data_IF_165731205124
#
_entry.id   IF_165731205124
#
_cell.length_a   1.000
_cell.length_b   1.000
_cell.length_c   1.000
_cell.angle_alpha   90.00
_cell.angle_beta   90.00
_cell.angle_gamma   90.00
#
_symmetry.space_group_name_H-M   'P 1'
#
loop_
_entity.id
_entity.type
_entity.pdbx_description
1 polymer ?
#
# COMPACT_ATOMS: atom_id res chain seq x y z
N UNK A 1 24.33 35.93 -3.68
CA UNK A 1 25.49 34.76 -2.88
C UNK A 1 25.12 33.24 -3.24
N UNK A 2 25.63 32.73 -3.65
CA UNK A 2 25.78 31.26 -3.09
C UNK A 2 25.68 30.70 -1.78
N UNK A 3 24.59 30.26 -1.59
CA UNK A 3 24.51 29.29 -0.12
C UNK A 3 25.47 27.67 -0.39
N UNK A 4 26.32 27.46 -0.43
CA UNK A 4 27.55 26.39 -0.46
C UNK A 4 26.56 25.30 0.41
N UNK A 5 25.78 24.52 0.28
CA UNK A 5 24.86 23.29 0.81
C UNK A 5 26.05 22.57 1.56
N UNK A 6 26.19 21.70 2.30
CA UNK A 6 26.56 20.31 2.51
C UNK A 6 25.78 19.74 2.37
N UNK A 7 26.94 18.38 1.13
CA UNK A 7 25.75 17.00 0.30
C UNK A 7 26.17 15.98 1.50
N UNK A 8 25.08 15.48 1.83
CA UNK A 8 25.30 13.92 2.51
C UNK A 8 24.47 13.37 1.79
N UNK A 9 24.90 12.39 0.81
CA UNK A 9 24.32 11.78 -0.33
C UNK A 9 23.41 12.46 -1.23
N UNK A 10 21.86 12.49 -1.53
CA UNK A 10 20.87 13.01 -1.90
C UNK A 10 20.52 13.92 -0.94
N UNK A 11 20.93 14.34 0.24
CA UNK A 11 20.75 15.55 0.99
C UNK A 11 20.89 16.50 1.02
N UNK A 12 20.64 17.96 1.03
CA UNK A 12 21.08 18.98 0.86
C UNK A 12 20.56 19.61 2.41
N UNK A 13 22.11 20.16 3.09
CA UNK A 13 22.10 20.75 4.06
C UNK A 13 22.30 22.43 3.70
N UNK A 14 21.63 23.44 4.48
CA UNK A 14 21.73 24.74 4.95
C UNK A 14 23.00 24.99 5.71
N UNK A 15 23.99 26.07 5.37
CA UNK A 15 24.81 26.03 6.25
C UNK A 15 25.22 26.90 7.74
N UNK A 16 25.91 26.28 8.46
CA UNK A 16 25.38 26.63 9.97
C UNK A 16 24.81 25.63 10.69
N UNK A 17 24.59 24.65 10.17
CA UNK A 17 23.37 23.50 11.28
C UNK A 17 23.93 22.09 10.75
N UNK A 18 25.29 22.08 11.18
CA UNK A 18 25.96 20.64 11.19
C UNK A 18 24.86 19.52 12.38
N UNK A 19 24.30 20.06 13.30
CA UNK A 19 23.48 19.49 14.25
C UNK A 19 21.92 19.66 13.49
N UNK A 20 21.91 18.62 12.28
CA UNK A 20 20.67 18.81 11.58
C UNK A 20 19.42 17.81 12.23
N UNK A 21 19.53 17.79 13.87
CA UNK A 21 18.16 16.71 14.99
C UNK A 21 17.63 17.66 15.57
N UNK A 22 18.23 19.03 15.73
CA UNK A 22 17.38 19.52 17.10
C UNK A 22 16.79 21.08 16.20
N UNK A 23 16.26 20.94 14.98
CA UNK A 23 15.83 22.13 14.35
C UNK A 23 14.08 22.05 14.77
N UNK A 24 13.63 22.72 15.39
CA UNK A 24 11.84 22.75 16.03
C UNK A 24 11.81 23.82 14.59
N UNK A 25 12.36 25.05 14.34
CA UNK A 25 12.04 25.55 13.38
C UNK A 25 12.62 25.35 11.48
N UNK A 26 12.68 23.71 11.86
CA UNK A 26 12.95 23.35 10.29
C UNK A 26 11.54 22.25 10.08
N UNK A 27 10.59 22.42 10.48
CA UNK A 27 9.62 21.49 11.01
C UNK A 27 8.72 21.99 9.53
N UNK A 28 7.52 21.65 9.05
CA UNK A 28 6.41 22.25 8.56
C UNK A 28 5.70 22.74 9.76
N UNK A 29 4.73 24.01 9.24
CA UNK A 29 3.51 24.04 10.69
C UNK A 29 2.31 23.32 10.48
N UNK A 30 2.51 23.01 11.76
CA UNK A 30 0.79 22.60 12.06
C UNK A 30 -0.43 23.28 12.20
N UNK A 31 -1.39 23.36 11.41
CA UNK A 31 -2.67 24.19 11.04
C UNK A 31 -3.83 24.27 12.32
N UNK A 32 -4.43 24.84 12.75
CA UNK A 32 -4.91 24.52 13.75
C UNK A 32 -6.17 24.12 13.82
N UNK A 33 -6.29 23.00 12.58
CA UNK A 33 -7.03 21.98 11.98
C UNK A 33 -6.26 20.83 12.72
N UNK A 34 -5.00 21.06 12.79
CA UNK A 34 -3.89 19.46 13.30
C UNK A 34 -3.69 18.95 12.14
N UNK A 35 -3.61 19.34 11.05
CA UNK A 35 -2.59 19.25 10.02
C UNK A 35 -1.85 19.84 9.61
N UNK A 36 -0.72 19.47 8.90
CA UNK A 36 0.69 20.25 8.14
C UNK A 36 0.66 19.82 7.04
N UNK A 37 0.36 21.36 6.51
CA UNK A 37 0.04 21.50 5.37
C UNK A 37 1.35 21.79 4.35
N UNK A 38 1.37 21.36 3.48
CA UNK A 38 2.96 21.21 2.72
C UNK A 38 2.69 21.93 1.63
N UNK A 39 2.35 23.26 1.08
CA UNK A 39 2.15 24.07 -0.45
C UNK A 39 3.25 23.33 -1.27
N UNK A 40 2.75 22.82 -2.39
CA UNK A 40 3.93 22.18 -3.64
C UNK A 40 3.33 22.29 -4.90
N UNK A 41 4.48 22.90 -5.69
CA UNK A 41 4.24 22.86 -7.42
C UNK A 41 4.95 21.87 -7.70
N UNK A 42 4.51 20.84 -8.83
CA UNK A 42 5.29 20.07 -9.42
C UNK A 42 5.73 20.39 -10.96
N UNK A 43 6.44 20.21 -11.31
CA UNK A 43 7.43 20.80 -13.07
C UNK A 43 6.03 20.30 -13.96
N UNK A 44 5.88 21.54 -15.05
CA UNK A 44 4.76 21.48 -16.23
C UNK A 44 6.37 20.13 -16.97
N UNK A 45 7.24 19.93 -16.93
CA UNK A 45 8.46 19.13 -17.67
C UNK A 45 7.99 17.55 -17.11
N UNK A 46 7.17 17.60 -16.28
CA UNK A 46 6.84 15.72 -15.99
C UNK A 46 5.43 15.73 -16.75
N UNK A 47 5.41 14.65 -17.31
CA UNK A 47 4.67 14.06 -18.33
C UNK A 47 3.17 14.02 -17.29
N UNK A 48 1.99 14.03 -17.81
CA UNK A 48 0.52 13.81 -17.17
C UNK A 48 1.33 12.41 -16.02
N UNK A 49 1.66 11.38 -16.75
CA UNK A 49 2.33 10.12 -15.99
C UNK A 49 2.88 10.28 -14.59
N UNK A 50 3.82 10.54 -15.10
CA UNK A 50 4.73 11.50 -14.16
C UNK A 50 4.60 11.96 -13.10
N UNK A 51 3.45 13.01 -13.08
CA UNK A 51 2.86 14.23 -12.42
C UNK A 51 1.85 13.01 -11.55
N UNK A 52 1.15 11.86 -11.79
CA UNK A 52 0.46 11.22 -11.18
C UNK A 52 1.37 9.92 -10.54
N UNK A 53 2.29 9.83 -11.17
CA UNK A 53 3.31 9.01 -9.64
C UNK A 53 2.99 9.39 -8.60
N UNK A 54 3.75 10.99 -8.61
CA UNK A 54 3.86 12.05 -7.74
C UNK A 54 2.96 11.85 -7.26
N UNK A 55 2.01 12.65 -7.70
CA UNK A 55 0.22 12.39 -6.65
C UNK A 55 0.47 11.02 -5.99
N UNK A 56 0.17 10.09 -7.02
CA UNK A 56 -0.38 8.70 -6.08
C UNK A 56 1.12 8.82 -4.71
N UNK A 57 2.07 8.75 -4.90
CA UNK A 57 3.02 8.47 -4.16
C UNK A 57 2.56 9.44 -2.67
N UNK A 58 2.25 10.94 -2.75
CA UNK A 58 2.17 12.28 -1.97
C UNK A 58 0.99 11.99 -1.28
N UNK A 59 0.06 11.29 -2.18
CA UNK A 59 -1.21 11.06 -1.38
C UNK A 59 -1.52 9.67 -1.00
N UNK A 60 -0.15 8.97 -0.85
CA UNK A 60 -0.19 8.33 0.49
C UNK A 60 0.20 8.72 1.76
N UNK A 61 1.34 9.36 1.90
CA UNK A 61 1.41 9.79 2.81
C UNK A 61 0.76 10.69 3.33
N UNK A 62 -0.63 11.10 2.85
CA UNK A 62 -1.42 12.26 3.01
C UNK A 62 -2.45 11.21 3.47
N UNK A 63 -2.37 9.68 3.06
CA UNK A 63 -3.57 9.06 3.76
C UNK A 63 -3.56 8.92 4.95
N UNK A 64 -2.01 8.01 5.20
CA UNK A 64 -1.73 7.94 6.84
C UNK A 64 -1.04 8.76 7.69
N UNK A 65 -1.01 9.73 7.14
CA UNK A 65 -0.65 11.45 8.06
C UNK A 65 -1.46 12.09 8.36
N UNK A 66 -0.89 13.30 8.95
CA UNK A 66 -2.02 14.61 9.24
C UNK A 66 -1.22 15.15 8.23
N UNK A 67 0.10 14.68 7.85
CA UNK A 67 0.71 15.85 6.56
C UNK A 67 0.10 15.93 5.24
N UNK A 68 -0.48 17.24 4.83
CA UNK A 68 -0.81 17.20 3.58
C UNK A 68 -0.45 18.33 2.32
N UNK A 69 -0.20 17.23 1.45
CA UNK A 69 0.74 18.41 0.01
C UNK A 69 -0.42 18.78 -0.99
N UNK A 70 -0.95 20.22 -0.92
CA UNK A 70 -1.69 20.86 -1.13
C UNK A 70 -0.89 21.74 -2.43
N UNK A 71 -2.10 21.70 -3.56
CA UNK A 71 -1.26 22.48 -4.70
C UNK A 71 -1.22 24.44 -3.80
N UNK A 72 -0.01 24.93 -4.34
CA UNK A 72 0.32 26.31 -3.65
C UNK A 72 -0.10 27.26 -4.33
N UNK A 73 -0.64 28.22 -4.03
CA UNK A 73 -1.67 29.76 -4.16
C UNK A 73 -0.13 30.75 -3.87
N UNK A 74 -0.52 31.60 -2.70
CA UNK A 74 0.17 32.37 -2.60
C UNK A 74 1.24 32.32 -1.67
N UNK A 75 1.63 30.95 -0.48
CA UNK A 75 2.44 30.53 -0.01
C UNK A 75 3.83 30.87 0.20
N UNK A 76 4.31 31.55 0.75
CA UNK A 76 5.84 32.02 0.80
C UNK A 76 6.85 30.98 0.60
N UNK A 77 6.34 29.82 1.79
CA UNK A 77 7.29 28.47 2.11
C UNK A 77 6.83 27.17 1.53
N UNK A 78 7.29 26.88 0.41
CA UNK A 78 6.55 25.63 -0.70
C UNK A 78 7.98 25.24 -1.07
N UNK A 79 7.33 23.72 -1.79
CA UNK A 79 8.15 22.67 -1.93
C UNK A 79 8.08 23.07 -3.78
N UNK A 80 9.08 23.08 -4.36
CA UNK A 80 8.94 22.78 -6.04
C UNK A 80 9.52 21.36 -6.26
N UNK A 81 8.76 20.31 -6.89
CA UNK A 81 9.42 19.24 -7.32
C UNK A 81 10.12 19.41 -9.22
N UNK A 82 11.45 19.35 -9.26
CA UNK A 82 11.85 19.81 -10.62
C UNK A 82 12.22 18.83 -11.13
N UNK A 83 12.47 18.34 -12.63
CA UNK A 83 13.23 17.54 -13.08
C UNK A 83 14.86 17.88 -13.14
N UNK A 84 15.43 16.86 -12.49
CA UNK A 84 16.91 16.93 -11.99
C UNK A 84 17.64 15.76 -12.93
N UNK A 85 18.80 15.98 -12.98
CA UNK A 85 20.26 15.15 -13.08
C UNK A 85 20.33 13.29 -12.11
N UNK A 86 19.72 14.14 -10.75
CA UNK A 86 20.01 13.72 -9.97
C UNK A 86 18.84 13.74 -9.02
N UNK A 87 18.65 12.36 -8.05
CA UNK A 87 17.58 12.34 -7.20
C UNK A 87 18.17 12.81 -6.09
N UNK A 88 17.64 14.29 -5.25
CA UNK A 88 17.83 14.62 -4.08
C UNK A 88 16.81 15.81 -3.25
N UNK A 89 16.88 16.23 -2.50
CA UNK A 89 15.95 17.04 -1.63
C UNK A 89 17.26 17.57 -0.11
N UNK A 90 16.10 18.97 0.25
CA UNK A 90 16.79 19.34 1.48
C UNK A 90 16.05 19.03 2.55
N UNK A 91 16.72 19.33 3.69
CA UNK A 91 16.49 18.40 4.86
C UNK A 91 15.28 19.18 5.79
N UNK A 92 14.34 18.90 5.90
CA UNK A 92 13.13 19.93 6.45
C UNK A 92 12.86 21.04 5.62
N UNK A 93 11.89 21.91 6.25
CA UNK A 93 11.67 22.85 6.02
C UNK A 93 12.95 24.53 5.82
N UNK A 94 13.02 24.59 5.01
CA UNK A 94 14.22 25.91 4.28
C UNK A 94 13.81 27.31 4.78
N UNK A 95 12.35 27.36 4.30
CA UNK A 95 11.83 28.78 3.77
C UNK A 95 12.03 29.28 2.19
N UNK A 96 10.95 30.02 2.23
CA UNK A 96 10.73 30.43 0.70
C UNK A 96 10.99 29.17 -0.31
N UNK A 97 11.44 29.30 -1.87
CA UNK A 97 10.94 27.86 -2.78
C UNK A 97 11.86 27.16 -2.41
N UNK A 98 11.99 25.92 -1.69
CA UNK A 98 12.45 24.94 -1.94
C UNK A 98 12.55 23.84 -3.19
N UNK A 99 13.64 23.41 -3.51
CA UNK A 99 13.37 22.15 -4.59
C UNK A 99 13.56 21.05 -4.38
N UNK A 100 12.97 19.94 -4.82
CA UNK A 100 13.10 18.39 -4.65
C UNK A 100 12.99 17.75 -6.05
N UNK A 101 14.22 17.32 -6.12
CA UNK A 101 14.78 16.60 -8.22
C UNK A 101 14.17 15.43 -7.76
N UNK A 102 13.97 15.32 -9.21
CA UNK A 102 13.47 13.83 -9.17
C UNK A 102 13.93 13.52 -10.81
N UNK A 103 14.12 12.46 -11.19
CA UNK A 103 14.52 11.88 -12.20
C UNK A 103 14.03 10.47 -13.05
N UNK A 104 13.62 10.63 -14.20
CA UNK A 104 12.79 9.35 -15.05
C UNK A 104 13.04 8.22 -14.23
N UNK A 105 14.79 7.69 -15.01
CA UNK A 105 14.47 6.54 -14.53
C UNK A 105 15.80 6.67 -13.69
N UNK A 106 15.57 7.00 -12.32
CA UNK A 106 15.90 6.95 -11.07
C UNK A 106 14.89 6.85 -10.10
N UNK A 107 13.97 7.94 -9.44
CA UNK A 107 13.30 8.02 -8.48
C UNK A 107 12.40 8.15 -8.73
N UNK A 108 11.39 8.00 -10.15
CA UNK A 108 9.90 7.65 -10.29
C UNK A 108 8.97 6.59 -9.63
N UNK A 109 9.62 5.71 -9.14
CA UNK A 109 9.23 4.87 -8.17
C UNK A 109 7.94 5.55 -6.71
N UNK A 110 7.28 4.89 -6.76
CA UNK A 110 6.53 5.34 -5.30
C UNK A 110 7.42 5.47 -4.24
N UNK A 111 8.23 4.70 -3.60
CA UNK A 111 8.99 4.45 -2.60
C UNK A 111 10.33 5.59 -2.66
N UNK A 112 10.43 5.92 -4.16
CA UNK A 112 11.79 7.12 -4.44
C UNK A 112 11.46 8.62 -4.10
N UNK A 113 10.28 8.13 -4.49
CA UNK A 113 9.33 10.01 -4.25
C UNK A 113 9.51 9.67 -3.08
N UNK A 114 8.66 9.26 -2.24
CA UNK A 114 8.80 9.65 -0.71
C UNK A 114 10.11 9.62 -0.08
N UNK A 115 11.00 9.08 -0.52
CA UNK A 115 12.27 9.13 0.01
C UNK A 115 12.74 11.06 0.12
N UNK A 116 12.65 11.30 -1.23
CA UNK A 116 12.78 12.54 -1.12
C UNK A 116 12.17 13.43 -0.27
N UNK A 117 10.99 13.44 -0.34
CA UNK A 117 9.63 14.02 0.19
C UNK A 117 10.09 13.84 1.78
N UNK A 118 10.32 12.78 2.17
CA UNK A 118 10.89 12.72 3.69
C UNK A 118 11.85 13.44 3.93
N UNK A 119 13.01 13.58 3.06
CA UNK A 119 14.10 14.52 3.29
C UNK A 119 13.66 15.85 3.58
N UNK A 120 12.24 16.42 2.59
CA UNK A 120 11.91 17.76 2.92
C UNK A 120 10.98 18.07 4.22
N UNK A 121 10.51 16.67 4.58
CA UNK A 121 9.78 16.92 6.12
C UNK A 121 10.48 16.47 7.38
N UNK A 122 11.84 16.33 6.78
CA UNK A 122 13.14 16.39 8.13
C UNK A 122 13.39 15.35 8.67
N UNK A 123 13.17 14.25 7.78
CA UNK A 123 13.95 13.06 7.71
C UNK A 123 15.29 12.87 7.13
N UNK A 124 16.27 12.13 7.98
CA UNK A 124 17.73 11.59 7.40
C UNK A 124 17.42 10.19 7.11
N UNK A 125 18.67 9.94 6.49
CA UNK A 125 18.64 8.38 6.31
C UNK A 125 18.83 7.31 7.51
N UNK A 126 17.91 5.89 7.50
CA UNK A 126 18.03 5.19 8.47
C UNK A 126 19.42 5.06 9.00
N UNK A 127 20.05 4.40 8.21
CA UNK A 127 21.28 4.11 8.03
C UNK A 127 22.63 5.06 9.10
N UNK A 128 22.47 6.36 8.93
CA UNK A 128 22.67 7.51 9.39
C UNK A 128 22.65 7.54 11.12
N UNK A 129 21.98 6.73 11.84
CA UNK A 129 21.38 7.08 13.09
C UNK A 129 21.93 6.74 14.69
N UNK A 130 22.63 7.42 15.24
CA UNK A 130 23.72 7.53 15.96
C UNK A 130 23.54 6.26 16.53
N UNK A 131 22.65 5.04 16.98
CA UNK A 131 22.60 3.84 17.13
C UNK A 131 22.60 2.77 16.35
N UNK A 132 22.59 2.91 15.15
CA UNK A 132 22.99 1.83 14.11
C UNK A 132 23.55 0.54 14.19
N UNK A 133 24.83 1.18 14.49
CA UNK A 133 25.75 0.18 14.91
C UNK A 133 25.59 -1.27 15.38
N UNK A 134 24.61 -1.13 16.59
CA UNK A 134 23.62 -2.37 17.13
C UNK A 134 22.73 -3.16 16.23
N UNK A 135 22.20 -2.27 14.96
CA UNK A 135 21.36 -3.02 13.57
C UNK A 135 22.24 -3.56 12.20
N UNK A 136 23.34 -2.69 11.93
CA UNK A 136 24.21 -2.97 11.25
C UNK A 136 25.17 -2.44 10.61
N UNK A 137 26.50 -3.18 9.80
CA UNK A 137 28.43 -3.02 10.20
C UNK A 137 27.93 -2.37 8.68
N UNK A 138 28.88 -1.37 8.72
CA UNK A 138 29.01 -1.15 7.44
C UNK A 138 30.72 -1.21 7.33
N UNK A 139 30.58 -1.79 5.98
CA UNK A 139 31.81 -2.29 5.28
C UNK A 139 32.32 -1.30 5.07
N UNK A 140 33.59 -0.52 5.70
CA UNK A 140 34.11 0.63 4.95
C UNK A 140 35.04 0.09 3.66
N UNK A 141 35.62 -0.94 3.94
CA UNK A 141 36.91 -1.34 2.97
C UNK A 141 36.02 -1.58 1.54
N UNK A 142 34.50 -2.05 1.33
CA UNK A 142 33.43 -1.66 0.36
C UNK A 142 33.36 -0.53 -0.06
N UNK A 143 32.87 0.49 0.38
CA UNK A 143 32.98 1.46 -0.33
C UNK A 143 33.73 3.01 -1.13
N UNK A 144 33.24 3.09 -2.14
CA UNK A 144 33.90 3.76 -3.23
C UNK A 144 34.44 5.00 -2.61
N UNK A 145 35.69 5.10 -3.10
CA UNK A 145 36.79 6.06 -2.40
C UNK A 145 36.37 7.52 -2.55
N UNK A 146 35.90 8.33 -1.56
CA UNK A 146 35.31 9.72 -1.58
C UNK A 146 33.94 9.66 -1.11
N UNK A 147 33.20 8.08 -0.96
CA UNK A 147 32.26 8.24 -0.39
C UNK A 147 31.40 8.04 0.60
N UNK A 148 32.57 7.65 1.51
CA UNK A 148 32.74 7.54 3.14
C UNK A 148 31.92 8.36 4.13
N UNK A 149 31.76 9.41 3.51
CA UNK A 149 30.82 10.83 3.77
C UNK A 149 29.13 10.11 4.38
N UNK A 150 29.05 9.43 2.98
CA UNK A 150 27.29 8.95 3.19
C UNK A 150 26.97 8.53 4.19
N UNK A 151 28.11 7.48 4.93
CA UNK A 151 27.87 6.76 6.19
C UNK A 151 28.04 6.91 7.08
N UNK A 152 28.29 8.15 7.03
CA UNK A 152 28.42 9.02 8.48
C UNK A 152 27.21 8.92 10.09
N UNK A 153 27.58 8.76 11.16
CA UNK A 153 26.57 9.02 11.86
C UNK A 153 26.32 10.72 12.34
N UNK A 154 25.37 10.36 12.45
CA UNK A 154 24.06 11.67 12.86
C UNK A 154 23.73 11.85 13.73
N UNK A 155 23.72 12.45 15.15
CA UNK A 155 22.93 12.90 15.94
C UNK A 155 21.66 12.82 16.70
N UNK A 156 20.90 11.35 16.39
CA UNK A 156 19.99 11.38 16.28
C UNK A 156 19.52 10.84 17.46
N UNK A 157 18.24 11.11 18.12
CA UNK A 157 16.98 10.84 19.40
C UNK A 157 15.79 9.41 18.86
N UNK A 158 16.08 9.65 17.92
CA UNK A 158 15.39 8.63 16.50
C UNK A 158 13.55 8.10 17.10
N UNK A 159 13.04 9.58 17.57
CA UNK A 159 12.21 9.84 18.30
C UNK A 159 11.33 8.42 18.93
N UNK A 160 12.61 7.74 19.70
CA UNK A 160 12.30 6.75 20.85
C UNK A 160 11.72 5.50 20.13
N UNK A 161 11.90 5.40 18.49
CA UNK A 161 11.38 4.62 17.46
C UNK A 161 12.88 3.56 17.41
N UNK A 162 12.08 1.87 16.92
CA UNK A 162 12.87 0.86 16.87
C UNK A 162 14.25 1.61 15.59
N UNK A 163 15.24 0.58 15.24
CA UNK A 163 15.66 0.60 13.64
C UNK A 163 14.66 -0.35 12.81
N UNK A 164 14.59 0.79 11.68
CA UNK A 164 13.64 0.33 10.70
C UNK A 164 14.70 -0.34 9.01
N UNK A 165 14.79 -1.68 9.11
CA UNK A 165 15.66 -2.07 7.96
C UNK A 165 14.76 -1.77 6.94
N UNK A 166 13.29 -1.67 6.86
CA UNK A 166 12.22 -1.35 5.64
C UNK A 166 12.51 0.10 5.05
N UNK A 167 12.70 0.61 6.22
CA UNK A 167 12.63 2.21 6.38
C UNK A 167 12.40 2.70 4.62
N UNK A 168 11.87 3.71 3.95
CA UNK A 168 12.44 4.20 2.47
C UNK A 168 13.61 5.13 2.60
N UNK A 169 13.88 5.34 3.99
CA UNK A 169 14.87 6.39 4.11
C UNK A 169 15.83 5.64 4.41
N UNK A 170 16.08 4.19 4.17
CA UNK A 170 17.41 3.19 4.36
C UNK A 170 18.32 2.85 2.93
N UNK A 171 19.34 3.16 3.17
CA UNK A 171 20.04 3.16 2.14
C UNK A 171 20.45 1.02 1.36
N UNK A 172 20.33 0.93 0.32
CA UNK A 172 20.58 -0.61 0.03
C UNK A 172 21.89 -0.90 0.47
N UNK A 173 22.20 -2.56 0.67
CA UNK A 173 23.22 -3.35 1.08
C UNK A 173 24.71 -2.76 -0.03
N UNK A 174 24.11 -2.66 -1.36
CA UNK A 174 25.04 -2.41 -2.14
C UNK A 174 25.72 -0.98 -2.65
N UNK A 175 25.08 0.16 -2.29
CA UNK A 175 24.95 1.73 -2.35
C UNK A 175 25.97 1.86 -2.59
N UNK A 176 27.04 2.47 -3.09
CA UNK A 176 28.37 3.23 -3.07
C UNK A 176 29.48 1.93 -3.03
N UNK A 177 29.15 0.69 -3.57
CA UNK A 177 29.92 0.24 -3.54
C UNK A 177 31.03 0.37 -4.39
N UNK A 178 32.52 0.07 -3.93
CA UNK A 178 33.28 -0.20 -4.92
C UNK A 178 33.76 -1.32 -5.84
N UNK A 179 32.74 -2.82 -5.90
CA UNK A 179 32.79 -3.45 -6.56
C UNK A 179 31.60 -4.55 -6.43
N UNK A 180 31.53 -5.20 -8.01
CA UNK A 180 29.95 -5.88 -7.71
C UNK A 180 29.63 -6.81 -6.52
N UNK A 181 28.56 -6.91 -6.07
CA UNK A 181 28.63 -8.03 -5.06
C UNK A 181 28.95 -7.56 -3.80
N UNK A 182 29.81 -6.90 -3.31
CA UNK A 182 30.20 -6.30 -2.56
C UNK A 182 29.59 -5.12 -1.32
N UNK A 183 28.59 -6.02 -0.32
CA UNK A 183 27.55 -4.96 0.09
C UNK A 183 28.71 -4.09 1.04
N UNK A 184 28.14 -2.79 1.36
CA UNK A 184 28.49 -1.71 1.55
C UNK A 184 27.95 -1.77 3.00
N UNK A 185 26.51 -2.13 2.98
CA UNK A 185 25.65 -2.67 4.63
C UNK A 185 25.63 -3.96 4.74
N UNK A 186 25.77 -4.08 6.01
CA UNK A 186 25.22 -5.52 6.21
C UNK A 186 24.40 -5.63 7.45
N UNK A 187 23.05 -6.11 7.05
CA UNK A 187 22.42 -6.38 8.82
C UNK A 187 23.30 -6.76 9.90
N UNK A 188 22.67 -6.59 11.11
CA UNK A 188 23.38 -7.63 12.50
C UNK A 188 21.90 -7.82 12.98
N UNK A 189 21.77 -9.28 13.87
CA UNK A 189 22.70 -10.20 13.65
C UNK A 189 22.37 -11.21 12.51
N UNK A 190 21.21 -10.76 11.21
CA UNK A 190 20.87 -11.57 10.49
C UNK A 190 21.45 -10.71 8.88
N UNK A 191 22.32 -11.28 8.37
CA UNK A 191 22.97 -10.56 6.95
C UNK A 191 21.81 -10.99 5.64
N UNK A 192 20.92 -11.46 5.97
CA UNK A 192 19.72 -11.98 5.08
C UNK A 192 18.50 -10.70 4.85
N UNK A 193 18.33 -10.37 5.93
CA UNK A 193 17.41 -9.12 6.16
C UNK A 193 17.22 -8.28 5.19
N UNK A 194 16.28 -8.07 4.09
CA UNK A 194 16.56 -6.99 2.91
C UNK A 194 16.57 -5.59 3.70
N UNK A 195 17.10 -4.77 3.09
CA UNK A 195 17.23 -3.33 2.95
C UNK A 195 17.22 -2.78 1.79
N UNK A 196 17.34 -1.38 1.70
CA UNK A 196 16.60 -0.22 0.97
C UNK A 196 15.61 -0.33 -0.23
N UNK A 197 14.57 -0.83 0.57
CA UNK A 197 13.39 -1.25 -0.41
C UNK A 197 12.94 0.12 -0.96
N UNK A 198 12.09 -0.03 -1.84
CA UNK A 198 11.77 1.78 -2.57
C UNK A 198 10.28 1.06 -3.18
N UNK A 199 9.78 0.32 -2.58
CA UNK A 199 8.27 0.17 -2.42
C UNK A 199 6.87 1.35 -2.15
N UNK A 200 7.49 1.81 -0.87
CA UNK A 200 7.22 3.00 -0.38
C UNK A 200 6.94 3.02 1.20
N UNK A 201 6.44 3.61 1.56
CA UNK A 201 6.57 3.86 3.87
C UNK A 201 6.38 2.67 3.73
N UNK A 202 7.38 2.12 5.10
CA UNK A 202 6.91 1.33 6.11
C UNK A 202 5.81 1.61 6.94
N UNK A 203 5.72 0.79 8.20
CA UNK A 203 4.95 1.03 8.93
C UNK A 203 6.17 2.01 10.33
N UNK A 204 6.98 2.19 10.34
CA UNK A 204 7.99 2.78 11.31
C UNK A 204 8.12 4.28 10.53
N UNK A 205 8.16 4.54 8.81
CA UNK A 205 8.30 5.42 8.58
C UNK A 205 7.17 6.52 8.53
N UNK A 206 5.94 6.07 8.42
CA UNK A 206 4.46 6.49 8.57
C UNK A 206 4.46 6.68 10.39
N UNK A 207 4.95 6.02 11.15
CA UNK A 207 4.85 5.94 12.69
C UNK A 207 5.70 7.39 13.02
N UNK A 208 6.89 7.27 12.57
CA UNK A 208 8.14 8.76 12.41
C UNK A 208 7.51 9.79 12.16
N UNK A 209 6.47 9.99 11.43
CA UNK A 209 6.26 10.95 10.79
C UNK A 209 4.88 11.79 11.27
N UNK A 210 4.03 10.56 11.84
CA UNK A 210 3.04 10.87 12.92
C UNK A 210 3.67 11.50 14.45
N UNK A 211 4.98 10.57 15.01
CA UNK A 211 5.16 11.00 15.72
C UNK A 211 5.87 12.27 16.10
N UNK A 212 6.93 12.72 15.35
CA UNK A 212 7.19 14.10 14.52
C UNK A 212 6.04 15.51 14.36
N UNK A 213 5.06 15.08 13.73
CA UNK A 213 3.99 16.09 13.37
C UNK A 213 3.10 15.95 14.71
N UNK A 214 3.10 15.06 15.45
CA UNK A 214 2.14 15.07 16.51
C UNK A 214 0.63 13.99 16.10
N UNK A 215 0.60 13.76 14.85
CA UNK A 215 -0.75 12.96 14.05
C UNK A 215 -1.48 12.31 15.04
N UNK A 216 -2.96 12.55 15.06
CA UNK A 216 -3.67 11.53 15.64
C UNK A 216 -4.21 10.46 14.43
N UNK A 217 -3.42 9.49 14.61
CA UNK A 217 -3.63 8.72 13.18
C UNK A 217 -3.39 7.19 13.51
N UNK A 218 -4.25 6.29 13.79
CA UNK A 218 -4.14 4.79 13.70
C UNK A 218 -3.83 4.16 12.24
N UNK A 219 -2.94 4.13 11.41
CA UNK A 219 -2.40 4.13 10.21
C UNK A 219 -1.54 2.49 10.45
N UNK A 220 -1.87 1.76 9.37
CA UNK A 220 -0.90 0.51 9.38
C UNK A 220 -0.72 0.19 7.79
N UNK A 221 0.34 -0.13 7.28
CA UNK A 221 0.86 -0.42 6.03
C UNK A 221 0.89 -2.02 6.01
N UNK A 222 0.13 -2.71 5.39
CA UNK A 222 -0.09 -4.20 5.20
C UNK A 222 0.54 -4.68 3.82
N UNK A 223 2.42 -4.54 3.78
CA UNK A 223 2.67 -5.18 2.66
C UNK A 223 2.84 -6.73 2.40
N UNK A 224 2.49 -7.61 3.31
CA UNK A 224 3.31 -8.86 2.98
C UNK A 224 1.88 -9.38 1.96
N UNK A 225 2.08 -10.49 1.18
CA UNK A 225 1.40 -11.13 0.30
C UNK A 225 -0.29 -12.13 0.30
N UNK A 226 0.22 -12.14 2.07
CA UNK A 226 -0.94 -12.64 2.82
C UNK A 226 -0.91 -11.85 4.44
N UNK A 227 -1.64 -11.97 4.81
CA UNK A 227 -1.98 -11.25 6.23
C UNK A 227 -3.31 -11.00 6.70
N UNK A 228 -3.94 -10.98 8.43
CA UNK A 228 -4.95 -10.66 8.84
C UNK A 228 -4.53 -9.33 9.73
N UNK A 229 -5.72 -8.84 9.71
CA UNK A 229 -5.75 -7.30 10.91
C UNK A 229 -6.63 -7.63 11.70
N UNK A 230 -7.30 -6.49 12.86
CA UNK A 230 -8.79 -6.58 13.75
C UNK A 230 -8.82 -5.31 14.13
N UNK A 231 -10.06 -5.09 14.42
CA UNK A 231 -10.14 -3.49 15.50
C UNK A 231 -8.99 -3.93 16.64
N UNK A 232 -9.03 -3.08 17.00
CA UNK A 232 -7.95 -2.74 18.29
C UNK A 232 -9.43 -3.46 19.05
N UNK A 233 -8.12 -4.56 20.31
CA UNK A 233 -8.97 -5.20 21.04
C UNK A 233 -9.81 -6.14 21.26
N UNK A 234 -9.67 -6.71 19.86
CA UNK A 234 -10.77 -7.98 18.85
C UNK A 234 -10.23 -9.07 19.99
N UNK A 235 -10.89 -9.91 20.25
CA UNK A 235 -12.68 -10.02 20.34
C UNK A 235 -13.77 -9.41 21.51
N UNK A 236 -12.82 -7.81 22.00
CA UNK A 236 -13.17 -7.45 23.07
C UNK A 236 -13.78 -5.59 22.35
N UNK A 237 -14.61 -5.31 22.71
CA UNK A 237 -14.87 -4.23 22.61
C UNK A 237 -13.62 -2.47 22.30
N UNK A 238 -14.00 -2.20 21.02
CA UNK A 238 -13.17 -1.52 20.08
C UNK A 238 -12.95 0.13 21.33
N UNK A 239 -11.89 0.73 20.97
CA UNK A 239 -12.39 2.39 21.49
C UNK A 239 -12.64 3.00 20.92
N UNK A 240 -13.82 4.19 21.80
CA UNK A 240 -14.33 5.01 20.93
C UNK A 240 -12.96 6.24 19.89
N UNK A 241 -14.02 7.14 19.16
CA UNK A 241 -13.42 7.93 18.76
C UNK A 241 -11.95 7.28 17.93
N UNK A 242 -12.06 6.06 17.68
CA UNK A 242 -11.25 5.43 16.75
C UNK A 242 -11.34 5.83 15.14
N UNK A 243 -10.00 6.59 14.64
CA UNK A 243 -10.25 6.44 12.87
C UNK A 243 -8.72 6.00 12.34
N UNK A 244 -8.80 4.37 12.42
CA UNK A 244 -7.83 3.53 12.13
C UNK A 244 -8.09 3.69 10.31
N UNK A 245 -7.12 3.27 9.71
CA UNK A 245 -6.26 2.96 8.49
C UNK A 245 -5.12 1.56 8.38
N UNK A 246 -6.02 0.76 7.69
CA UNK A 246 -5.22 -0.22 6.76
C UNK A 246 -5.06 -0.56 5.25
N UNK A 247 -3.70 0.40 5.24
CA UNK A 247 -3.48 -0.07 3.56
C UNK A 247 -2.07 -1.16 3.51
N UNK A 248 -3.21 -2.09 2.69
CA UNK A 248 -2.81 -2.96 2.15
C UNK A 248 -2.59 -2.65 0.75
N UNK A 249 -1.04 -3.40 0.67
CA UNK A 249 0.04 -2.71 -0.45
C UNK A 249 0.85 -4.31 -0.66
N UNK A 250 0.26 -4.87 -2.31
CA UNK A 250 1.35 -6.13 -2.55
C UNK A 250 1.61 -5.66 -3.93
N UNK A 251 2.58 -6.22 -4.13
CA UNK A 251 3.61 -6.07 -5.41
C UNK A 251 2.97 -6.63 -7.15
N UNK A 252 2.72 -5.95 -7.51
CA UNK A 252 2.38 -6.57 -8.70
C UNK A 252 1.69 -7.40 -8.76
N UNK A 253 -0.09 -7.19 -7.89
CA UNK A 253 -0.58 -8.21 -7.82
C UNK A 253 -2.36 -7.81 -7.48
N UNK A 254 -3.17 -8.07 -7.76
CA UNK A 254 -4.84 -8.14 -7.10
C UNK A 254 -4.32 -8.32 -5.36
N UNK A 255 -5.60 -7.47 -4.69
CA UNK A 255 -5.96 -7.65 -3.40
C UNK A 255 -7.36 -8.21 -3.07
N UNK A 256 -7.20 -9.52 -2.31
CA UNK A 256 -8.60 -10.49 -2.20
C UNK A 256 -8.89 -10.16 -0.90
N UNK A 257 -9.51 -9.18 0.13
CA UNK A 257 -10.18 -8.61 1.21
C UNK A 257 -11.79 -9.79 1.69
N UNK A 258 -11.51 -10.70 3.08
CA UNK A 258 -12.62 -11.45 3.32
C UNK A 258 -12.43 -10.79 4.56
N UNK A 259 -13.65 -11.24 5.28
CA UNK A 259 -13.67 -10.77 7.07
C UNK A 259 -14.20 -12.00 7.69
N UNK A 260 -13.61 -12.47 8.51
CA UNK A 260 -14.44 -13.67 9.44
C UNK A 260 -15.32 -13.40 10.70
N UNK A 261 -15.12 -12.03 11.13
CA UNK A 261 -16.08 -11.39 11.77
C UNK A 261 -16.20 -9.66 11.64
N UNK A 262 -17.57 -9.46 12.03
CA UNK A 262 -17.46 -8.18 11.81
C UNK A 262 -18.94 -8.03 13.11
N UNK A 263 -19.10 -7.23 13.96
CA UNK A 263 -19.64 -6.57 14.96
C UNK A 263 -19.34 -5.34 15.18
N UNK A 264 -19.83 -4.36 14.84
CA UNK A 264 -20.25 -2.48 15.14
C UNK A 264 -21.38 -2.01 15.47
N UNK A 265 -21.24 -1.00 16.30
CA UNK A 265 -22.69 -0.11 16.93
C UNK A 265 -23.50 -0.11 15.34
N UNK A 266 -24.92 -0.85 15.33
CA UNK A 266 -25.73 -0.66 14.48
C UNK A 266 -26.27 0.75 14.46
N UNK A 267 -26.27 1.89 13.46
CA UNK A 267 -27.41 2.98 13.26
C UNK A 267 -27.26 3.43 11.90
N UNK A 268 -28.36 4.08 11.95
CA UNK A 268 -29.33 4.22 10.51
C UNK A 268 -28.15 5.18 9.66
N UNK A 269 -27.74 4.31 8.17
CA UNK A 269 -26.93 4.67 7.07
C UNK A 269 -25.49 4.25 7.65
N UNK A 270 -25.43 3.75 9.14
CA UNK A 270 -24.02 4.05 9.71
C UNK A 270 -23.27 5.01 9.77
N UNK A 271 -23.79 5.92 10.17
CA UNK A 271 -23.63 7.23 10.66
C UNK A 271 -22.50 7.32 11.64
N UNK A 272 -23.03 6.43 12.87
CA UNK A 272 -22.20 6.25 13.79
C UNK A 272 -21.11 5.50 13.66
N UNK A 273 -20.49 4.36 14.01
CA UNK A 273 -19.24 3.44 13.62
C UNK A 273 -19.70 2.72 11.97
N UNK A 274 -18.62 2.63 11.57
CA UNK A 274 -18.44 1.98 10.64
C UNK A 274 -17.15 1.68 9.73
N UNK A 275 -17.14 0.67 9.19
CA UNK A 275 -16.11 0.20 8.01
C UNK A 275 -16.33 0.26 6.08
N UNK A 276 -15.40 1.11 6.19
CA UNK A 276 -15.54 1.27 4.69
C UNK A 276 -14.09 1.03 3.80
N UNK A 277 -14.17 0.69 2.54
CA UNK A 277 -13.43 0.00 1.88
C UNK A 277 -12.92 0.24 0.86
N UNK A 278 -12.08 1.12 0.07
CA UNK A 278 -11.77 1.78 -0.93
C UNK A 278 -10.37 1.19 -2.32
N UNK A 279 -10.59 1.20 -3.41
CA UNK A 279 -9.79 0.70 -4.54
C UNK A 279 -8.86 1.11 -4.85
N UNK A 280 -7.82 1.47 -3.90
CA UNK A 280 -7.09 2.45 -3.85
C UNK A 280 -5.78 2.42 -2.74
N UNK A 281 -5.35 3.63 -2.72
CA UNK A 281 -4.33 3.79 -1.18
C UNK A 281 -4.66 4.99 -1.07
N UNK A 282 -6.62 5.61 -1.02
CA UNK A 282 -6.58 6.78 -0.74
C UNK A 282 -8.05 6.99 0.21
N UNK A 283 -8.71 7.78 0.09
CA UNK A 283 -9.83 8.15 0.54
C UNK A 283 -10.59 8.53 -0.63
N UNK A 284 -9.61 9.10 -1.07
CA UNK A 284 -10.27 9.88 -3.02
C UNK A 284 -10.63 8.28 -3.90
N UNK A 285 -10.38 7.32 -3.37
CA UNK A 285 -10.34 6.23 -4.55
C UNK A 285 -11.62 5.90 -4.59
N UNK A 286 -12.07 5.38 -6.09
CA UNK A 286 -13.55 4.22 -5.67
C UNK A 286 -13.57 3.73 -4.47
N UNK A 287 -14.96 3.87 -4.40
CA UNK A 287 -15.08 2.66 -2.92
C UNK A 287 -15.40 1.43 -3.50
N UNK A 288 -14.77 0.22 -2.71
CA UNK A 288 -15.73 -1.19 -2.92
C UNK A 288 -16.44 -1.53 -1.77
N UNK A 289 -16.47 -0.86 -0.68
CA UNK A 289 -17.75 -1.24 -0.40
C UNK A 289 -18.11 0.16 0.58
N UNK A 290 -18.77 0.77 0.73
CA UNK A 290 -19.23 1.97 1.42
C UNK A 290 -19.38 1.59 2.89
N UNK A 291 -19.77 2.53 3.87
CA UNK A 291 -20.38 2.36 5.13
C UNK A 291 -21.25 1.43 5.55
N UNK A 292 -20.63 0.37 6.47
CA UNK A 292 -21.62 -0.44 6.73
C UNK A 292 -21.15 -0.76 8.49
N UNK A 293 -21.98 -1.09 9.00
CA UNK A 293 -22.08 -1.32 10.60
C UNK A 293 -23.13 -2.59 10.91
N UNK A 294 -23.00 -3.02 12.31
CA UNK A 294 -24.16 -4.06 12.52
C UNK A 294 -22.91 -5.35 12.73
N UNK A 295 -24.08 -6.61 13.20
CA UNK A 295 -23.47 -7.73 13.35
C UNK A 295 -24.06 -8.48 12.42
N UNK A 296 -22.68 -9.06 11.73
CA UNK A 296 -23.10 -10.02 10.38
C UNK A 296 -22.00 -10.26 9.49
N UNK A 297 -22.23 -10.88 8.17
CA UNK A 297 -20.79 -11.27 7.00
C UNK A 297 -20.77 -10.00 6.35
N UNK A 298 -19.48 -9.56 6.27
CA UNK A 298 -19.43 -8.65 5.06
C UNK A 298 -18.88 -9.42 3.16
N UNK A 299 -19.66 -9.37 2.62
CA UNK A 299 -18.90 -9.63 1.45
C UNK A 299 -17.60 -9.40 1.22
N UNK A 300 -16.81 -10.84 0.99
CA UNK A 300 -15.24 -10.29 -0.25
C UNK A 300 -15.45 -9.48 -1.68
N UNK A 301 -14.41 -8.85 -1.19
CA UNK A 301 -13.70 -7.98 -2.36
C UNK A 301 -12.53 -8.46 -2.87
N UNK A 302 -12.30 -8.11 -4.18
CA UNK A 302 -11.57 -7.82 -4.80
C UNK A 302 -10.91 -6.62 -5.66
N UNK A 303 -10.12 -5.36 -5.32
CA UNK A 303 -8.97 -4.93 -5.90
C UNK A 303 -9.20 -5.02 -7.34
N UNK A 304 -8.85 -3.56 -7.58
CA UNK A 304 -8.62 -3.85 -9.25
C UNK A 304 -7.44 -3.74 -9.54
N UNK A 305 -6.17 -3.04 -8.50
CA UNK A 305 -5.45 -2.98 -8.45
C UNK A 305 -4.47 -3.45 -6.84
N UNK A 306 -3.04 -2.62 -6.87
CA UNK A 306 -1.94 -3.34 -5.94
C UNK A 306 -2.54 -2.99 -4.63
N UNK A 307 -3.16 -1.99 -4.54
CA UNK A 307 -3.64 -1.28 -3.62
C UNK A 307 -5.35 -1.49 -2.87
N UNK A 308 -5.08 -1.66 -1.70
CA UNK A 308 -6.83 -1.79 -1.46
C UNK A 308 -6.55 -0.51 0.57
N UNK A 309 -7.42 0.45 0.70
CA UNK A 309 -7.49 1.12 1.83
C UNK A 309 -8.89 0.69 2.49
N UNK A 310 -8.52 0.28 3.82
CA UNK A 310 -9.66 -0.42 5.07
C UNK A 310 -9.57 0.90 5.65
N UNK A 311 -10.92 1.50 5.84
CA UNK A 311 -11.19 2.44 7.12
C UNK A 311 -12.07 2.03 8.14
N UNK A 312 -11.82 1.80 9.37
CA UNK A 312 -12.57 2.22 10.38
C UNK A 312 -12.84 3.25 11.23
N UNK A 313 -14.18 4.03 11.66
CA UNK A 313 -14.20 4.50 11.90
C UNK A 313 -15.28 4.54 13.11
N UNK A 314 -15.30 5.10 14.60
CA UNK A 314 -15.92 4.65 15.93
C UNK A 314 -16.32 5.99 16.29
N UNK A 315 -17.81 6.56 16.90
CA UNK A 315 -18.30 7.44 17.49
C UNK A 315 -17.55 7.45 18.81
N UNK A 316 -18.32 8.56 19.97
CA UNK A 316 -17.74 8.70 21.42
C UNK A 316 -18.63 7.38 22.26
N UNK A 317 -19.12 6.44 21.93
CA UNK A 317 -19.65 5.67 22.54
C UNK A 317 -20.43 4.08 21.94
N UNK A 318 -20.43 3.26 22.83
CA UNK A 318 -21.86 2.13 22.09
C UNK A 318 -20.49 1.05 21.22
N UNK A 319 -19.79 1.04 21.48
CA UNK A 319 -18.25 0.23 20.89
C UNK A 319 -19.04 -1.24 21.03
N UNK A 320 -19.21 -2.36 20.28
CA UNK A 320 -19.25 -3.34 19.94
C UNK A 320 -17.80 -4.21 20.01
N UNK A 321 -17.93 -5.80 19.50
CA UNK A 321 -16.88 -6.01 19.53
C UNK A 321 -15.99 -6.51 18.72
N UNK A 322 -16.17 -5.37 17.51
CA UNK A 322 -15.53 -5.40 16.37
C UNK A 322 -15.05 -6.02 15.32
N UNK A 323 -14.21 -5.94 14.30
CA UNK A 323 -13.75 -7.00 13.30
C UNK A 323 -12.50 -7.74 13.54
N UNK A 324 -12.21 -8.75 12.31
CA UNK A 324 -11.51 -9.33 12.06
C UNK A 324 -11.70 -9.86 10.59
N UNK A 325 -10.29 -9.76 10.00
CA UNK A 325 -10.38 -9.11 8.20
C UNK A 325 -8.87 -10.15 7.99
N UNK A 326 -8.92 -11.00 7.20
CA UNK A 326 -7.79 -11.37 6.32
C UNK A 326 -7.67 -10.85 4.73
N UNK A 327 -6.70 -10.86 4.19
CA UNK A 327 -6.40 -10.62 2.57
C UNK A 327 -5.34 -12.03 2.46
N UNK A 328 -5.37 -11.70 0.80
CA UNK A 328 -4.19 -12.46 0.10
C UNK A 328 -3.93 -11.56 -1.32
N UNK A 329 -2.98 -12.45 -1.67
CA UNK A 329 -3.01 -11.98 -3.26
C UNK A 329 -3.51 -12.38 -4.19
N UNK A 330 -4.30 -12.01 -4.88
CA UNK A 330 -4.62 -12.91 -6.21
C UNK A 330 -3.91 -12.24 -7.05
N UNK A 331 -3.81 -13.05 -8.25
CA UNK A 331 -3.10 -12.39 -10.13
C UNK A 331 -3.96 -11.88 -10.85
N UNK A 332 -5.57 -12.36 -11.02
CA UNK A 332 -6.53 -11.82 -11.31
C UNK A 332 -7.48 -11.86 -10.65
N UNK A 333 -8.72 -11.27 -11.59
CA UNK A 333 -10.26 -11.11 -11.08
C UNK A 333 -10.52 -10.18 -10.81
N UNK A 334 -11.74 -9.48 -9.81
CA UNK A 334 -12.62 -8.32 -9.88
C UNK A 334 -13.72 -8.69 -8.99
N UNK A 335 -14.11 -7.02 -8.31
CA UNK A 335 -15.92 -6.88 -7.87
C UNK A 335 -16.47 -6.20 -8.86
N UNK A 336 -17.98 -7.24 -9.18
CA UNK A 336 -18.58 -7.20 -10.86
C UNK A 336 -20.05 -6.62 -9.59
N UNK A 337 -20.74 -5.58 -10.54
CA UNK A 337 -21.81 -4.96 -10.28
C UNK A 337 -22.80 -4.45 -10.80
N UNK A 338 -22.15 -4.71 -12.41
CA UNK A 338 -23.28 -4.76 -13.27
C UNK A 338 -24.34 -5.49 -13.51
N UNK A 339 -25.51 -5.44 -13.63
CA UNK A 339 -26.69 -6.07 -13.68
C UNK A 339 -25.89 -7.61 -15.00
N UNK A 340 -25.31 -7.08 -16.31
CA UNK A 340 -24.93 -8.74 -16.56
C UNK A 340 -23.49 -8.20 -16.96
N UNK A 341 -22.56 -9.45 -17.23
CA UNK A 341 -20.90 -9.12 -17.80
C UNK A 341 -20.49 -10.52 -18.14
N UNK A 342 -19.28 -10.67 -18.41
CA UNK A 342 -18.46 -11.61 -18.71
C UNK A 342 -17.57 -11.34 -18.01
N UNK A 343 -17.24 -12.64 -17.68
CA UNK A 343 -15.81 -13.25 -16.96
C UNK A 343 -15.24 -14.53 -18.30
N UNK A 344 -13.35 -13.94 -18.34
CA UNK A 344 -12.98 -15.01 -18.68
C UNK A 344 -11.96 -15.47 -18.02
N UNK A 345 -11.40 -16.72 -18.25
CA UNK A 345 -9.65 -16.89 -18.18
C UNK A 345 -8.93 -15.83 -18.38
N UNK A 346 -7.64 -15.34 -17.70
CA UNK A 346 -6.70 -14.55 -18.29
C UNK A 346 -6.08 -15.25 -19.57
N UNK A 347 -6.00 -14.03 -20.50
CA UNK A 347 -5.57 -14.10 -21.57
C UNK A 347 -6.33 -14.48 -22.81
N UNK A 348 -7.41 -15.07 -22.61
CA UNK A 348 -8.69 -15.36 -23.36
C UNK A 348 -8.67 -14.46 -24.56
N UNK A 349 -8.51 -15.26 -25.97
CA UNK A 349 -8.74 -16.21 -26.54
C UNK A 349 -7.61 -17.08 -26.35
N UNK A 350 -6.64 -16.83 -25.71
CA UNK A 350 -5.44 -17.93 -25.95
C UNK A 350 -5.09 -17.99 -24.55
N UNK A 351 -4.14 -19.09 -24.52
CA UNK A 351 -4.18 -20.12 -23.11
C UNK A 351 -3.67 -19.12 -21.99
N UNK A 352 -4.65 -19.70 -21.20
CA UNK A 352 -4.32 -19.30 -19.73
C UNK A 352 -2.96 -19.28 -19.29
N UNK A 353 -2.29 -18.12 -18.58
CA UNK A 353 -0.93 -18.77 -17.94
C UNK A 353 -1.49 -19.61 -16.67
N UNK A 354 0.39 -20.15 -16.62
CA UNK A 354 0.13 -21.22 -15.38
C UNK A 354 0.68 -20.56 -13.88
N UNK A 355 0.32 -21.00 -12.83
CA UNK A 355 0.75 -20.47 -11.51
C UNK A 355 -0.43 -19.32 -11.19
N UNK A 356 -1.28 -19.46 -11.68
CA UNK A 356 -2.81 -18.66 -11.69
C UNK A 356 -3.77 -18.77 -10.21
N UNK A 357 -4.05 -17.62 -9.54
CA UNK A 357 -5.20 -18.07 -8.29
C UNK A 357 -5.93 -16.71 -8.44
N UNK A 358 -7.34 -16.97 -9.26
CA UNK A 358 -8.25 -15.70 -10.09
C UNK A 358 -9.55 -16.07 -9.33
N UNK A 359 -10.15 -14.84 -8.40
CA UNK A 359 -11.13 -14.46 -7.72
C UNK A 359 -12.14 -13.40 -8.10
N UNK A 360 -13.36 -14.01 -8.65
CA UNK A 360 -14.21 -12.61 -9.49
C UNK A 360 -15.56 -12.69 -8.33
N UNK A 361 -15.80 -11.67 -7.61
CA UNK A 361 -16.71 -11.79 -6.71
C UNK A 361 -17.97 -10.83 -7.59
N UNK A 362 -19.07 -11.47 -7.84
CA UNK A 362 -20.17 -10.84 -8.44
C UNK A 362 -20.95 -10.31 -7.08
N UNK A 363 -21.59 -9.74 -7.76
CA UNK A 363 -22.73 -8.63 -6.16
C UNK A 363 -23.89 -7.94 -6.66
N UNK A 364 -25.18 -8.30 -6.72
CA UNK A 364 -26.13 -8.19 -6.89
C UNK A 364 -26.83 -7.21 -5.78
N UNK A 365 -27.83 -6.58 -6.15
CA UNK A 365 -28.84 -5.95 -5.50
C UNK A 365 -29.22 -6.86 -4.53
N UNK A 366 -29.75 -6.66 -3.26
CA UNK A 366 -30.43 -7.07 -2.12
C UNK A 366 -31.57 -8.16 -2.40
N UNK A 367 -31.95 -9.15 -2.62
CA UNK A 367 -33.35 -10.12 -3.39
C UNK A 367 -33.32 -10.16 -4.61
N UNK A 368 -32.17 -9.93 -5.29
CA UNK A 368 -31.86 -10.55 -6.51
C UNK A 368 -30.89 -11.75 -6.59
N UNK A 369 -31.21 -12.70 -7.62
CA UNK A 369 -30.43 -14.35 -7.61
C UNK A 369 -29.68 -14.10 -8.80
N UNK A 370 -28.12 -14.32 -9.05
CA UNK A 370 -27.16 -14.23 -9.98
C UNK A 370 -27.35 -15.64 -10.57
N UNK A 371 -27.62 -15.65 -12.04
CA UNK A 371 -27.78 -16.64 -12.73
C UNK A 371 -26.26 -16.73 -14.11
N UNK A 372 -25.62 -18.65 -13.99
CA UNK A 372 -24.19 -17.93 -14.49
C UNK A 372 -24.49 -19.14 -15.71
N UNK A 373 -23.95 -18.45 -17.01
CA UNK A 373 -23.89 -19.59 -18.21
C UNK A 373 -22.19 -19.55 -18.39
N UNK A 374 -22.03 -20.91 -18.55
CA UNK A 374 -20.66 -21.22 -18.92
C UNK A 374 -21.14 -21.40 -20.56
N UNK A 375 -19.81 -20.40 -21.83
CA UNK A 375 -19.99 -20.48 -23.34
C UNK A 375 -18.96 -21.52 -23.30
N UNK A 376 -18.23 -21.42 -23.18
CA UNK A 376 -16.57 -21.98 -23.42
C UNK A 376 -16.31 -22.61 -22.30
N UNK A 377 -15.33 -23.89 -22.20
CA UNK A 377 -15.08 -24.53 -20.73
C UNK A 377 -13.86 -25.50 -21.68
N UNK A 378 -12.27 -25.21 -20.76
CA UNK A 378 -11.49 -26.27 -21.32
C UNK A 378 -10.43 -25.62 -20.43
N UNK A 379 -10.27 -26.67 -19.38
CA UNK A 379 -8.94 -26.72 -18.48
C UNK A 379 -8.31 -27.87 -18.48
N UNK A 380 -7.14 -28.46 -17.72
CA UNK A 380 -6.44 -29.35 -17.91
C UNK A 380 -7.56 -30.35 -16.92
N UNK A 381 -7.28 -31.65 -17.81
CA UNK A 381 -8.21 -32.80 -17.10
C UNK A 381 -7.43 -34.09 -16.30
N UNK A 382 -7.77 -33.84 -14.86
CA UNK A 382 -7.23 -34.73 -14.09
C UNK A 382 -8.18 -35.29 -12.61
N UNK A 383 -7.50 -36.16 -12.29
CA UNK A 383 -8.47 -37.11 -11.53
C UNK A 383 -8.95 -36.15 -10.25
N UNK A 384 -10.02 -35.89 -10.20
CA UNK A 384 -10.92 -35.12 -8.69
C UNK A 384 -10.44 -33.81 -9.40
N UNK A 385 -9.65 -33.24 -10.82
CA UNK A 385 -9.73 -31.51 -10.74
C UNK A 385 -8.59 -31.07 -9.90
N UNK A 386 -7.26 -31.53 -9.45
CA UNK A 386 -6.03 -31.16 -8.46
C UNK A 386 -5.00 -30.37 -8.97
N UNK A 387 -4.62 -30.39 -10.41
CA UNK A 387 -4.09 -29.26 -11.10
C UNK A 387 -4.73 -28.11 -11.40
N UNK A 388 -5.60 -28.16 -12.49
CA UNK A 388 -6.43 -27.02 -13.02
C UNK A 388 -7.67 -26.33 -12.22
N UNK A 389 -8.72 -26.08 -11.92
CA UNK A 389 -10.07 -26.02 -11.98
C UNK A 389 -10.46 -24.49 -11.44
N UNK A 390 -12.07 -24.85 -11.45
CA UNK A 390 -12.67 -23.59 -11.50
C UNK A 390 -13.72 -24.48 -10.38
N UNK A 391 -14.09 -23.25 -9.24
CA UNK A 391 -15.42 -23.57 -8.57
C UNK A 391 -15.93 -22.29 -8.53
N UNK A 392 -17.36 -22.97 -8.06
CA UNK A 392 -18.28 -21.68 -8.20
C UNK A 392 -19.13 -21.88 -6.94
N UNK A 393 -18.64 -20.58 -5.81
CA UNK A 393 -19.57 -20.68 -4.41
C UNK A 393 -20.95 -19.70 -4.45
N UNK A 394 -21.25 -20.23 -3.72
CA UNK A 394 -22.52 -19.50 -3.71
C UNK A 394 -23.00 -18.83 -2.81
N UNK A 395 -22.36 -17.78 -2.48
CA UNK A 395 -22.05 -16.52 -1.54
C UNK A 395 -20.25 -15.63 -2.20
N UNK A 396 -20.24 -14.85 -1.32
CA UNK A 396 -19.12 -13.97 -1.67
C UNK A 396 -17.50 -14.63 -1.12
N UNK A 397 -17.45 -15.86 -0.35
CA UNK A 397 -16.75 -16.53 0.22
C UNK A 397 -16.21 -17.83 0.17
N UNK A 398 -14.69 -18.11 -0.04
CA UNK A 398 -14.15 -19.22 -0.21
C UNK A 398 -14.87 -20.63 0.78
N UNK A 399 -15.24 -20.15 1.65
CA UNK A 399 -15.91 -20.98 2.82
C UNK A 399 -17.71 -21.22 2.47
N UNK A 400 -18.05 -20.47 1.32
CA UNK A 400 -19.86 -20.97 1.15
C UNK A 400 -19.72 -21.98 0.15
N UNK A 401 -20.80 -22.46 0.23
CA UNK A 401 -20.96 -23.87 -0.23
C UNK A 401 -21.08 -23.60 -2.25
N UNK A 402 -20.27 -24.86 -2.18
CA UNK A 402 -19.27 -24.48 -3.83
C UNK A 402 -20.31 -26.01 -4.79
N UNK A 403 -19.89 -25.52 -6.20
CA UNK A 403 -20.22 -26.41 -7.26
C UNK A 403 -19.13 -26.66 -8.00
N UNK A 404 -18.99 -27.81 -8.62
CA UNK A 404 -17.22 -28.36 -9.09
C UNK A 404 -16.36 -28.98 -7.84
N UNK A 405 -15.17 -28.97 -7.56
CA UNK A 405 -14.06 -28.48 -8.94
C UNK A 405 -14.54 -28.87 -10.42
N UNK A 406 -14.43 -28.31 -11.55
CA UNK A 406 -14.69 -28.34 -12.68
C UNK A 406 -13.23 -28.18 -13.18
N UNK A 407 -12.95 -29.45 -14.42
CA UNK A 407 -11.37 -29.17 -15.49
C UNK A 407 -11.97 -30.45 -16.38
N UNK A 408 -10.88 -30.35 -17.38
CA UNK A 408 -11.29 -31.05 -18.78
C UNK A 408 -11.57 -30.40 -20.02
N UNK A 409 -12.98 -30.80 -20.49
CA UNK A 409 -13.64 -30.40 -21.26
C UNK A 409 -15.36 -30.99 -20.79
N UNK A 410 -15.15 -31.29 -20.02
CA UNK A 410 -16.76 -31.62 -19.67
C UNK A 410 -18.06 -30.54 -19.59
N UNK A 411 -19.24 -30.51 -19.65
CA UNK A 411 -20.06 -29.41 -19.76
C UNK A 411 -20.43 -29.13 -18.30
N UNK A 412 -20.03 -27.72 -18.39
CA UNK A 412 -20.44 -26.94 -16.84
C UNK A 412 -22.19 -26.55 -17.14
N UNK A 413 -22.69 -27.41 -16.25
CA UNK A 413 -24.06 -26.93 -15.55
C UNK A 413 -24.33 -25.69 -15.64
N UNK A 414 -25.26 -25.26 -16.11
CA UNK A 414 -25.71 -23.45 -15.70
C UNK A 414 -26.26 -23.67 -13.95
N UNK A 415 -25.77 -22.51 -13.41
CA UNK A 415 -25.76 -22.46 -11.87
C UNK A 415 -26.76 -20.74 -11.81
N UNK A 416 -27.20 -20.94 -10.67
CA UNK A 416 -28.26 -19.95 -9.84
C UNK A 416 -27.85 -19.91 -8.30
N UNK A 417 -27.54 -18.49 -8.26
CA UNK A 417 -27.15 -18.51 -6.62
C UNK A 417 -28.65 -18.65 -5.78
N UNK A 418 -28.36 -18.44 -4.67
CA UNK A 418 -29.71 -18.89 -3.39
C UNK A 418 -29.53 -17.50 -2.82
N UNK A 419 -28.35 -16.59 -2.86
CA UNK A 419 -28.80 -15.42 -2.54
C UNK A 419 -28.16 -13.93 -3.66
N UNK A 420 -27.59 -13.17 -3.26
CA UNK A 420 -27.32 -11.51 -4.34
C UNK A 420 -25.54 -11.83 -4.42
N UNK A 421 -24.83 -12.64 -4.32
CA UNK A 421 -23.62 -12.95 -4.59
C UNK A 421 -23.13 -14.23 -4.53
N UNK A 422 -21.96 -14.10 -5.83
CA UNK A 422 -21.39 -15.45 -6.26
C UNK A 422 -19.82 -14.93 -6.42
N UNK A 423 -18.87 -16.24 -5.72
CA UNK A 423 -18.00 -16.28 -6.22
C UNK A 423 -17.40 -17.08 -7.30
N UNK A 424 -16.58 -16.52 -8.01
CA UNK A 424 -16.20 -17.60 -9.16
C UNK A 424 -14.55 -18.30 -8.83
N UNK A 425 -14.31 -18.88 -8.42
CA UNK A 425 -12.44 -19.17 -7.90
C UNK A 425 -11.95 -19.90 -9.05
N UNK A 426 -10.88 -19.61 -9.56
CA UNK A 426 -10.13 -20.34 -10.86
C UNK A 426 -8.35 -20.43 -10.24
N UNK A 427 -7.87 -21.39 -10.60
CA UNK A 427 -6.53 -22.05 -9.97
C UNK A 427 -5.73 -22.38 -11.10
N UNK A 428 -4.78 -22.52 -11.32
CA UNK A 428 -3.64 -23.04 -12.55
C UNK A 428 -2.37 -23.48 -12.05
N UNK A 429 -1.78 -24.61 -11.98
CA UNK A 429 -0.80 -25.34 -11.45
C UNK A 429 0.54 -24.42 -12.40
N UNK A 430 1.29 -25.58 -12.48
CA UNK A 430 3.18 -25.17 -12.73
C UNK A 430 3.16 -25.28 -14.15
N UNK A 431 2.09 -26.51 -14.36
CA UNK A 431 1.81 -27.08 -15.89
C UNK A 431 1.16 -26.73 -16.87
N UNK A 432 0.84 -27.24 -18.36
CA UNK A 432 -0.49 -27.40 -19.29
C UNK A 432 -1.50 -26.02 -19.11
N UNK A 433 -0.88 -25.58 -20.58
CA UNK A 433 -2.10 -24.44 -20.42
C UNK A 433 -3.06 -24.52 -21.74
N UNK A 434 -4.27 -24.16 -21.60
CA UNK A 434 -5.26 -24.61 -22.28
C UNK A 434 -5.89 -23.48 -22.59
N UNK A 435 -7.04 -23.18 -23.32
CA UNK A 435 -8.09 -21.84 -24.16
C UNK A 435 -8.54 -21.22 -22.83
N UNK A 436 -8.70 -21.90 -21.90
CA UNK A 436 -9.90 -21.89 -20.35
C UNK A 436 -11.35 -21.65 -20.62
N UNK A 437 -11.87 -20.50 -19.85
CA UNK A 437 -13.10 -20.56 -19.62
C UNK A 437 -13.71 -19.55 -20.32
N UNK A 438 -15.03 -19.23 -20.89
CA UNK A 438 -16.48 -17.97 -20.97
C UNK A 438 -17.07 -17.92 -20.36
N UNK A 439 -17.76 -17.09 -19.32
CA UNK A 439 -18.86 -17.65 -18.65
C UNK A 439 -19.59 -16.17 -18.67
N UNK A 440 -21.05 -16.05 -18.73
CA UNK A 440 -21.80 -14.93 -18.68
C UNK A 440 -22.43 -14.49 -17.66
N UNK A 441 -23.03 -13.97 -17.07
CA UNK A 441 -23.67 -13.67 -15.83
C UNK A 441 -25.06 -12.40 -15.86
N UNK A 442 -26.05 -12.60 -15.18
CA UNK A 442 -26.88 -12.05 -15.39
C UNK A 442 -27.93 -11.52 -14.02
N UNK A 443 -28.15 -10.65 -13.62
CA UNK A 443 -29.40 -10.68 -11.93
C UNK A 443 -30.64 -9.61 -12.64
#
# INVERSE_FOLDING_TARGET
GGEIAVHEGDILLRRGRRSAINCESCLWPKSQDGLVKVPINISSDFSVTERAWIADALQEISTLTCVQFVNRTTERDYVYVERGQSCWSYFGKIGGRQAVGLVKNGCMDKGAIQHEMNHALGFIHEQARSDRDRFVKIMWEHIMAGEQGNFGKVNSKNLGLPYDYSSVMHYGAYDFSSAPGKPTIVPIPDPSIPIGQREGLSNLDVAKINKLYKCNHCSSVLPKSKGSFSSANYPFPYPNNSNCLWLIRVRRSKIFLQFEALDLQLSPGCSSDYIKIYNGNSKNSPVLLDKYCGKGALPSLVASGSTMLVEFASDESNAATGFRASYSRVNCGGTFRDWHGVITSPDYPNKYPKNRACFWVISSPVGYKISLKMLSFELEDSDRCIYDYLLIHDGSQPTSPAVGPYCGTEKVSDFISTGNFVLVEFHSDIAWELPGFVMTYTF
#
